data_IF_665432266538
#
_entry.id   IF_665432266538
#
_cell.length_a   1.000
_cell.length_b   1.000
_cell.length_c   1.000
_cell.angle_alpha   90.00
_cell.angle_beta   90.00
_cell.angle_gamma   90.00
#
_symmetry.space_group_name_H-M   'P 1'
#
loop_
_entity.id
_entity.type
_entity.pdbx_description
1 polymer ?
#
# COMPACT_ATOMS: atom_id res chain seq x y z
N UNK A 1 -8.78 32.87 -7.37
CA UNK A 1 -7.64 32.97 -6.45
C UNK A 1 -7.67 31.50 -5.80
N UNK A 2 -8.58 31.07 -4.71
CA UNK A 2 -8.91 30.42 -3.83
C UNK A 2 -8.55 28.96 -5.32
N UNK A 3 -8.91 29.16 -5.59
CA UNK A 3 -8.60 27.58 -6.60
C UNK A 3 -7.16 27.01 -7.04
N UNK A 4 -6.69 27.75 -6.65
CA UNK A 4 -5.12 27.24 -6.64
C UNK A 4 -4.65 26.46 -5.30
N UNK A 5 -5.14 26.64 -4.20
CA UNK A 5 -4.52 26.50 -3.14
C UNK A 5 -5.51 25.35 -2.81
N UNK A 6 -6.63 25.06 -3.94
CA UNK A 6 -7.55 23.53 -3.48
C UNK A 6 -6.71 22.61 -4.38
N UNK A 7 -6.20 23.48 -5.98
CA UNK A 7 -5.40 22.30 -6.51
C UNK A 7 -3.52 21.58 -5.83
N UNK A 8 -3.18 22.40 -5.16
CA UNK A 8 -2.33 22.07 -4.28
C UNK A 8 -2.33 21.38 -3.17
N UNK A 9 -3.35 21.29 -2.40
CA UNK A 9 -3.86 20.43 -1.74
C UNK A 9 -4.12 18.67 -1.95
N UNK A 10 -4.66 18.97 -3.38
CA UNK A 10 -5.32 17.63 -3.74
C UNK A 10 -3.87 16.74 -4.29
N UNK A 11 -3.18 17.51 -3.90
CA UNK A 11 -2.17 16.64 -4.78
C UNK A 11 -1.47 15.35 -4.24
N UNK A 12 -1.79 15.50 -2.91
CA UNK A 12 -1.18 14.24 -2.30
C UNK A 12 -1.43 12.87 -2.94
N UNK A 13 -0.88 11.94 -3.09
CA UNK A 13 -1.12 10.82 -3.66
C UNK A 13 -0.43 9.94 -3.00
N UNK A 14 -1.28 8.92 -2.60
CA UNK A 14 -0.90 7.50 -1.81
C UNK A 14 0.34 6.35 -2.83
N UNK A 15 0.25 6.65 -3.94
CA UNK A 15 1.17 5.33 -4.54
C UNK A 15 2.32 6.31 -5.27
N UNK A 16 2.30 7.75 -4.80
CA UNK A 16 3.02 8.89 -5.00
C UNK A 16 4.42 8.69 -4.16
N UNK A 17 3.66 9.06 -3.07
CA UNK A 17 4.30 8.96 -2.14
C UNK A 17 5.21 7.47 -1.44
N UNK A 18 4.49 6.40 -1.54
CA UNK A 18 5.28 5.22 -1.64
C UNK A 18 5.75 4.80 -2.47
N UNK A 19 6.32 5.91 -3.67
CA UNK A 19 7.10 5.46 -4.98
C UNK A 19 8.43 6.16 -4.64
N UNK A 20 8.39 7.11 -3.63
CA UNK A 20 9.37 7.93 -2.90
C UNK A 20 10.54 7.19 -1.96
N UNK A 21 9.59 5.64 -1.38
CA UNK A 21 10.40 5.40 -0.59
C UNK A 21 11.67 4.64 -1.44
N UNK A 22 13.11 4.47 -0.77
CA UNK A 22 14.30 3.86 -1.18
C UNK A 22 14.44 2.65 -0.56
N UNK A 23 14.79 1.41 -1.25
CA UNK A 23 14.78 0.53 -1.01
C UNK A 23 16.31 -0.10 -1.11
N UNK A 24 17.01 -0.62 -0.10
CA UNK A 24 18.32 -0.90 0.01
C UNK A 24 18.42 -2.35 0.46
N UNK A 25 19.63 -2.92 -0.12
CA UNK A 25 19.52 -4.66 -0.01
C UNK A 25 20.49 -4.72 1.64
N UNK A 26 19.96 -5.58 2.36
CA UNK A 26 20.58 -6.07 3.72
C UNK A 26 20.68 -7.33 3.62
N UNK A 27 21.73 -7.79 4.06
CA UNK A 27 22.13 -9.12 4.39
C UNK A 27 21.15 -9.28 5.72
N UNK A 28 20.13 -10.57 5.93
CA UNK A 28 19.48 -10.92 7.38
C UNK A 28 20.37 -11.89 7.67
N UNK A 29 20.74 -12.36 8.54
CA UNK A 29 21.54 -13.41 9.38
C UNK A 29 20.12 -14.62 9.72
N UNK A 30 18.96 -14.01 9.77
CA UNK A 30 17.96 -14.88 10.32
C UNK A 30 17.29 -15.84 9.21
N UNK A 31 17.17 -15.07 8.09
CA UNK A 31 17.00 -15.79 6.96
C UNK A 31 17.89 -16.18 5.64
N UNK A 32 19.03 -15.81 6.11
CA UNK A 32 20.38 -16.22 5.59
C UNK A 32 19.73 -15.53 3.95
N UNK A 33 19.53 -14.41 3.95
CA UNK A 33 18.95 -14.05 2.16
C UNK A 33 19.28 -12.72 2.78
N UNK A 34 18.97 -11.54 1.63
CA UNK A 34 19.41 -10.40 1.45
C UNK A 34 17.44 -10.41 1.11
N UNK A 35 17.26 -8.98 2.02
CA UNK A 35 15.67 -8.32 2.20
C UNK A 35 16.58 -7.32 1.92
N UNK A 36 14.88 -6.49 1.28
CA UNK A 36 15.25 -5.12 0.77
C UNK A 36 14.20 -4.03 1.89
N UNK A 37 15.49 -3.39 2.63
CA UNK A 37 15.16 -2.38 4.11
C UNK A 37 14.43 -1.09 3.32
N UNK A 38 13.26 -0.51 3.54
CA UNK A 38 12.68 0.82 3.13
C UNK A 38 13.43 1.66 3.92
N UNK A 39 13.68 2.74 3.34
CA UNK A 39 13.81 4.18 4.19
C UNK A 39 12.60 4.91 3.83
N UNK A 40 11.86 5.53 4.33
CA UNK A 40 10.73 5.94 4.21
C UNK A 40 10.76 7.48 4.38
N UNK A 41 10.30 8.20 3.09
CA UNK A 41 10.15 9.49 3.16
C UNK A 41 9.63 10.24 4.29
N UNK A 42 10.01 11.66 5.00
CA UNK A 42 9.13 12.31 5.75
C UNK A 42 7.61 12.32 5.38
N UNK A 43 7.19 12.66 4.10
CA UNK A 43 6.06 12.83 3.70
C UNK A 43 5.18 11.54 3.99
N UNK A 44 5.36 10.39 4.33
CA UNK A 44 5.16 9.38 4.61
C UNK A 44 5.06 8.49 6.43
N UNK A 45 6.48 9.21 6.83
CA UNK A 45 6.54 8.80 8.18
C UNK A 45 5.62 9.71 8.92
N UNK A 46 4.86 11.04 8.16
CA UNK A 46 3.99 12.14 9.12
C UNK A 46 2.54 11.75 8.69
N UNK A 47 2.05 10.42 8.23
CA UNK A 47 1.00 10.13 8.11
C UNK A 47 0.90 9.03 8.70
N UNK A 48 1.76 8.00 9.29
CA UNK A 48 1.59 6.92 10.14
C UNK A 48 0.69 7.54 10.89
N UNK A 49 -0.26 6.22 11.57
CA UNK A 49 -1.41 6.87 12.25
C UNK A 49 -3.03 7.23 11.85
N UNK A 50 -2.48 8.18 10.31
CA UNK A 50 -3.70 9.15 9.79
C UNK A 50 -4.18 8.13 8.75
N UNK A 51 -5.57 8.84 8.49
CA UNK A 51 -6.33 8.36 7.68
C UNK A 51 -5.91 8.75 6.29
N UNK A 52 -5.64 7.80 4.70
CA UNK A 52 -5.64 8.50 4.01
C UNK A 52 -6.11 7.32 2.84
N UNK A 53 -6.38 7.97 1.65
CA UNK A 53 -7.32 7.32 0.85
C UNK A 53 -6.62 6.85 0.05
N UNK A 54 -6.93 5.22 -0.99
CA UNK A 54 -6.25 4.89 -1.57
C UNK A 54 -6.74 4.24 -2.63
N UNK A 55 -6.80 4.18 -4.16
CA UNK A 55 -7.50 3.93 -4.63
C UNK A 55 -7.01 2.71 -5.70
N UNK A 56 -7.01 1.78 -6.15
CA UNK A 56 -6.39 0.62 -6.81
C UNK A 56 -6.55 -0.34 -7.14
N UNK A 57 -6.11 -1.35 -7.80
CA UNK A 57 -6.88 -2.81 -8.43
C UNK A 57 -6.64 -3.76 -6.84
N UNK A 58 -7.83 -4.16 -7.22
CA UNK A 58 -7.65 -5.54 -5.77
C UNK A 58 -6.94 -6.76 -7.01
N UNK A 59 -5.77 -7.63 -6.06
CA UNK A 59 -5.38 -8.59 -6.82
C UNK A 59 -4.97 -9.55 -5.84
N UNK A 60 -5.50 -10.69 -6.06
CA UNK A 60 -5.86 -12.32 -5.39
C UNK A 60 -4.38 -13.01 -4.75
N UNK A 61 -3.53 -12.07 -4.21
CA UNK A 61 -2.56 -12.46 -3.27
C UNK A 61 -2.14 -12.45 -2.26
N UNK A 62 -3.36 -11.80 -1.61
CA UNK A 62 -3.14 -12.51 0.30
C UNK A 62 -3.83 -13.42 0.74
N UNK A 63 -3.19 -14.61 1.79
CA UNK A 63 -3.37 -15.64 1.97
C UNK A 63 -5.12 -15.49 2.22
N UNK A 64 -5.69 -16.54 1.76
CA UNK A 64 -6.91 -16.98 2.04
C UNK A 64 -7.68 -16.98 3.43
N UNK A 65 -7.03 -17.69 4.59
CA UNK A 65 -7.35 -17.34 6.07
C UNK A 65 -6.47 -15.54 6.11
N UNK A 66 -6.33 -15.08 5.79
CA UNK A 66 -5.92 -13.68 5.94
C UNK A 66 -7.02 -13.34 6.28
N UNK A 67 -6.95 -11.77 6.81
CA UNK A 67 -8.27 -11.06 7.23
C UNK A 67 -7.98 -9.36 6.82
N UNK A 68 -7.01 -9.62 5.38
CA UNK A 68 -6.81 -8.40 4.20
C UNK A 68 -6.64 -8.95 2.87
N UNK A 69 -6.84 -7.72 1.93
CA UNK A 69 -6.66 -7.85 0.56
C UNK A 69 -5.38 -6.74 0.05
N UNK A 70 -5.18 -7.26 -0.64
CA UNK A 70 -3.94 -6.47 -1.21
C UNK A 70 -4.46 -5.61 -2.80
N UNK A 71 -4.08 -4.65 -2.55
CA UNK A 71 -4.45 -3.47 -3.63
C UNK A 71 -3.09 -3.01 -4.42
N UNK A 72 -2.98 -3.00 -5.73
CA UNK A 72 -1.90 -2.70 -6.61
C UNK A 72 -2.31 -1.39 -7.25
N UNK A 73 -1.32 -0.89 -7.45
CA UNK A 73 -1.04 0.39 -8.59
C UNK A 73 -1.74 0.15 -10.21
N UNK A 74 -1.00 -1.68 -10.08
CA UNK A 74 -1.00 -2.00 -11.75
C UNK A 74 -2.35 -2.58 -11.33
N UNK A 75 -2.83 -2.78 -12.88
CA UNK A 75 -3.45 -4.36 -12.64
C UNK A 75 -2.62 -5.46 -12.86
N UNK A 76 -3.61 -6.78 -12.36
CA UNK A 76 -2.47 -7.96 -12.28
C UNK A 76 -1.53 -8.20 -13.22
N UNK A 77 -1.87 -8.36 -14.80
CA UNK A 77 -1.01 -8.76 -15.35
C UNK A 77 0.50 -7.23 -15.58
N UNK A 78 0.44 -6.57 -14.25
CA UNK A 78 1.55 -5.97 -14.29
C UNK A 78 1.56 -5.12 -12.82
N UNK A 79 1.25 -6.08 -11.86
CA UNK A 79 1.65 -6.06 -10.76
C UNK A 79 2.98 -6.54 -9.70
N UNK A 80 3.10 -5.84 -9.20
CA UNK A 80 4.30 -6.78 -8.34
C UNK A 80 4.87 -8.02 -8.08
N UNK A 81 3.77 -8.50 -7.96
CA UNK A 81 3.68 -10.18 -7.92
C UNK A 81 3.90 -11.02 -9.34
N UNK A 82 3.98 -10.22 -10.37
CA UNK A 82 4.23 -10.67 -11.47
C UNK A 82 5.32 -10.07 -11.97
N UNK A 83 6.20 -9.48 -11.30
CA UNK A 83 7.23 -8.73 -12.21
C UNK A 83 7.01 -7.46 -12.53
N UNK A 84 5.85 -6.82 -12.59
CA UNK A 84 5.62 -5.43 -13.20
C UNK A 84 5.90 -4.74 -12.53
N UNK A 85 6.12 -4.33 -11.64
CA UNK A 85 5.99 -3.42 -10.19
C UNK A 85 7.19 -2.92 -9.25
N UNK A 86 7.51 -3.11 -8.83
CA UNK A 86 8.54 -2.67 -6.80
C UNK A 86 7.27 -2.91 -6.09
N UNK A 87 8.13 -3.10 -4.78
CA UNK A 87 7.03 -3.45 -3.82
C UNK A 87 6.63 -1.95 -3.26
N UNK A 88 6.90 -0.97 -3.70
CA UNK A 88 6.02 0.10 -3.38
C UNK A 88 4.60 0.50 -4.50
N UNK A 89 4.71 -0.39 -5.17
CA UNK A 89 3.21 -0.35 -5.79
C UNK A 89 2.08 -1.52 -5.45
N UNK A 90 2.12 -1.96 -4.04
CA UNK A 90 1.32 -2.72 -3.51
C UNK A 90 1.24 -2.01 -2.08
N UNK A 91 -0.09 -2.38 -1.75
CA UNK A 91 -0.62 -2.10 0.08
C UNK A 91 -1.72 -2.74 0.32
N UNK A 92 -1.07 -3.45 1.55
CA UNK A 92 -1.94 -4.60 2.24
C UNK A 92 -3.42 -3.61 3.10
N UNK A 93 -4.35 -3.87 2.97
CA UNK A 93 -5.97 -3.07 3.48
C UNK A 93 -6.34 -4.65 4.54
N UNK A 94 -6.63 -4.34 5.52
CA UNK A 94 -7.35 -4.43 6.63
C UNK A 94 -8.47 -3.65 6.86
N UNK A 95 -9.27 -4.24 6.61
CA UNK A 95 -11.16 -3.56 6.82
C UNK A 95 -11.55 -3.56 8.33
N UNK A 96 -12.34 -2.45 8.94
CA UNK A 96 -12.28 -2.38 9.94
C UNK A 96 -13.72 -3.38 10.68
N UNK A 97 -14.76 -3.83 9.45
CA UNK A 97 -15.71 -4.57 9.59
C UNK A 97 -15.41 -6.04 8.81
N UNK A 98 -14.04 -6.26 8.28
CA UNK A 98 -14.12 -7.68 8.19
C UNK A 98 -13.36 -7.80 6.82
N UNK A 99 -13.17 -8.97 6.51
CA UNK A 99 -13.06 -9.20 4.98
C UNK A 99 -14.38 -8.67 3.73
N UNK A 100 -14.16 -8.16 2.83
CA UNK A 100 -14.80 -8.13 1.74
C UNK A 100 -14.18 -8.56 0.84
N UNK A 101 -15.19 -9.32 -0.33
CA UNK A 101 -14.59 -9.95 -1.08
C UNK A 101 -14.79 -9.32 -2.92
N UNK A 102 -14.21 -8.95 -3.35
CA UNK A 102 -13.62 -8.22 -4.58
C UNK A 102 -12.78 -9.59 -5.81
N UNK A 103 -13.64 -9.10 -7.05
CA UNK A 103 -12.82 -9.74 -8.47
C UNK A 103 -11.68 -9.14 -8.31
N UNK A 104 -10.73 -9.86 -9.90
CA UNK A 104 -9.51 -9.21 -9.41
C UNK A 104 -9.56 -8.06 -10.72
N UNK A 105 -8.77 -7.08 -10.31
CA UNK A 105 -8.56 -5.99 -11.08
C UNK A 105 -9.84 -4.98 -11.24
N UNK A 106 -10.93 -5.23 -9.74
CA UNK A 106 -11.84 -4.55 -9.35
C UNK A 106 -11.08 -3.33 -8.75
N UNK A 107 -11.22 -1.93 -9.76
CA UNK A 107 -10.49 -0.85 -8.86
C UNK A 107 -11.55 -0.63 -8.00
N UNK A 108 -10.99 -0.44 -6.64
CA UNK A 108 -11.77 0.16 -5.24
C UNK A 108 -10.87 1.59 -4.85
N UNK A 109 -11.70 2.23 -4.24
CA UNK A 109 -11.31 3.54 -2.98
C UNK A 109 -11.18 2.91 -1.60
N UNK A 110 -10.43 2.75 -0.92
CA UNK A 110 -10.27 2.83 0.21
C UNK A 110 -10.06 3.78 1.10
N UNK A 111 -10.01 3.65 2.35
CA UNK A 111 -9.93 4.83 3.52
C UNK A 111 -9.47 4.13 4.69
N UNK A 112 -8.18 4.47 4.95
CA UNK A 112 -8.19 3.40 6.16
C UNK A 112 -6.69 4.39 6.49
N UNK A 113 -6.24 3.80 8.47
CA UNK A 113 -4.73 4.08 8.65
C UNK A 113 -3.68 3.59 8.33
N UNK A 114 -2.50 4.70 8.18
CA UNK A 114 -1.53 4.93 7.34
C UNK A 114 -0.42 3.60 8.60
N UNK A 115 0.13 2.49 8.16
CA UNK A 115 1.15 2.09 9.29
C UNK A 115 2.23 1.43 7.70
N UNK A 116 3.33 1.49 8.36
CA UNK A 116 4.34 1.59 7.70
C UNK A 116 5.41 0.29 8.37
N UNK A 117 5.83 -0.88 7.32
CA UNK A 117 6.38 -2.02 7.90
C UNK A 117 7.87 -2.09 7.43
N UNK A 118 8.45 -1.72 8.20
CA UNK A 118 10.52 -2.11 7.94
C UNK A 118 10.76 -3.37 7.29
N UNK A 119 10.41 -4.22 8.99
CA UNK A 119 11.16 -5.42 9.05
C UNK A 119 10.44 -6.91 9.19
N UNK A 120 9.40 -6.85 9.09
CA UNK A 120 8.34 -8.00 8.86
C UNK A 120 8.12 -8.04 7.56
N UNK A 121 8.55 -9.46 7.15
CA UNK A 121 8.75 -10.15 5.65
C UNK A 121 7.59 -10.85 5.75
N UNK A 122 6.61 -11.03 6.57
CA UNK A 122 5.58 -11.56 5.97
C UNK A 122 4.43 -10.67 5.35
N UNK A 123 4.66 -8.90 5.43
CA UNK A 123 3.85 -8.63 5.05
C UNK A 123 4.44 -7.64 4.52
N UNK A 124 3.47 -6.76 3.70
CA UNK A 124 4.33 -5.40 2.65
C UNK A 124 4.39 -4.40 3.58
N UNK A 125 5.12 -3.27 2.70
CA UNK A 125 5.95 -2.33 3.72
C UNK A 125 4.71 -1.10 3.71
N UNK A 126 3.96 -1.47 3.25
CA UNK A 126 2.49 -0.46 3.12
C UNK A 126 1.39 -0.35 3.90
N UNK A 127 0.58 -0.57 4.64
CA UNK A 127 -0.22 -1.11 5.52
C UNK A 127 -1.56 -0.03 5.42
N UNK A 128 -2.68 -0.14 5.09
CA UNK A 128 -3.92 0.13 5.67
C UNK A 128 -4.53 -0.58 6.81
N UNK A 129 -4.86 -0.18 7.83
CA UNK A 129 -5.72 -0.34 9.12
C UNK A 129 -7.09 0.12 9.23
N UNK A 130 -7.74 -0.55 9.97
CA UNK A 130 -9.18 0.04 10.19
C UNK A 130 -10.15 0.53 9.17
N UNK A 131 -10.04 0.16 7.88
CA UNK A 131 -10.15 0.75 6.47
C UNK A 131 -11.66 0.23 6.61
N UNK A 132 -12.06 1.55 5.32
CA UNK A 132 -13.37 1.40 4.96
C UNK A 132 -13.38 1.35 3.42
N UNK A 133 -14.51 1.18 2.72
CA UNK A 133 -14.59 1.29 1.21
C UNK A 133 -15.70 2.14 1.09
N UNK A 134 -14.45 2.72 0.18
CA UNK A 134 -15.19 4.06 0.02
C UNK A 134 -16.55 4.28 -1.60
N UNK A 135 -15.55 3.19 -2.24
CA UNK A 135 -16.57 3.27 -4.20
C UNK A 135 -15.58 2.10 -4.62
N UNK A 136 -16.03 1.42 -5.39
CA UNK A 136 -16.08 0.47 -5.83
C UNK A 136 -16.46 0.55 -7.79
#
# INVERSE_FOLDING_TARGET
>A
MIGTSSFAQAKWDAWNEFAKTKFEPKYDEKLEEYIFYPSFPEGLLAMVGKEITVQGFYVPFAPEDGNYIILSKFPMSQCFFCGGGGPESIAEVTFAKGALKFQVDDLITVKGKLKLNKDNVEHGNFILTEAVLISK
#
